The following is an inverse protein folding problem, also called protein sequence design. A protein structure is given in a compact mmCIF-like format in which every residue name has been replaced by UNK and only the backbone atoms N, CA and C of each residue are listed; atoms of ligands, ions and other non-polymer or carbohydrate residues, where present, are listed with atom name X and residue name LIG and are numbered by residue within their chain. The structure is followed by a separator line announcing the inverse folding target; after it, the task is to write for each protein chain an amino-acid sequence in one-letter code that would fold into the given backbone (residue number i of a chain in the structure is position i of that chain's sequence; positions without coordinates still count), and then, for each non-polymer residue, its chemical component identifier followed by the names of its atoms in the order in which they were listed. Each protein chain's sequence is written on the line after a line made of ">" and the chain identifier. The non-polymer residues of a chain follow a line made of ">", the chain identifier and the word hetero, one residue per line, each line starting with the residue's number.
data_IF_381862697272
#
_entry.id   IF_381862697272
#
_cell.length_a   1.000
_cell.length_b   1.000
_cell.length_c   1.000
_cell.angle_alpha   90.00
_cell.angle_beta   90.00
_cell.angle_gamma   90.00
#
_symmetry.space_group_name_H-M   'P 1'
#
loop_
_entity.id
_entity.type
_entity.pdbx_description
1 polymer ?
#
# COMPACT_ATOMS: atom_id res chain seq x y z
N UNK A 1 -17.27 28.58 -9.99
CA UNK A 1 -16.47 27.74 -8.52
C UNK A 1 -16.08 26.52 -8.85
N UNK A 2 -14.37 26.27 -8.68
CA UNK A 2 -13.86 24.97 -9.12
C UNK A 2 -14.66 23.93 -7.64
N UNK A 3 -15.00 22.52 -8.72
CA UNK A 3 -15.42 21.43 -7.35
C UNK A 3 -14.52 20.67 -7.27
N UNK A 4 -14.27 20.10 -5.89
CA UNK A 4 -13.41 19.04 -5.64
C UNK A 4 -13.66 17.65 -5.61
N UNK A 5 -12.87 16.94 -6.37
CA UNK A 5 -13.26 15.40 -6.53
C UNK A 5 -12.15 14.21 -6.03
N UNK A 6 -12.81 13.60 -5.53
CA UNK A 6 -12.44 12.46 -5.01
C UNK A 6 -11.34 11.71 -6.16
N UNK A 7 -10.91 11.29 -6.54
CA UNK A 7 -10.10 9.90 -6.99
C UNK A 7 -9.46 9.24 -6.93
N UNK A 8 -10.19 7.78 -6.68
CA UNK A 8 -9.39 6.60 -6.05
C UNK A 8 -8.74 5.86 -7.32
N UNK A 9 -7.33 5.71 -7.45
CA UNK A 9 -6.20 4.99 -8.49
C UNK A 9 -5.73 4.11 -8.00
N UNK A 10 -5.67 3.17 -8.82
CA UNK A 10 -5.12 1.54 -8.31
C UNK A 10 -3.34 1.99 -9.21
N UNK A 11 -2.28 1.46 -8.61
CA UNK A 11 -1.26 1.46 -9.32
C UNK A 11 -0.80 0.25 -8.79
N UNK A 12 0.44 -0.11 -9.62
CA UNK A 12 1.66 -1.57 -9.49
C UNK A 12 2.83 -0.75 -9.93
N UNK A 13 3.52 -1.58 -8.89
CA UNK A 13 5.09 -1.71 -8.62
C UNK A 13 5.76 -3.28 -8.37
N UNK A 14 6.92 -2.86 -8.72
CA UNK A 14 7.60 -4.09 -8.82
C UNK A 14 9.19 -3.93 -7.81
N UNK A 15 9.14 -4.86 -7.14
CA UNK A 15 10.78 -4.65 -6.54
C UNK A 15 11.71 -5.89 -6.52
N UNK A 16 12.28 -6.04 -7.16
CA UNK A 16 13.68 -7.17 -6.51
C UNK A 16 13.81 -7.20 -4.86
N UNK A 17 13.78 -8.04 -4.66
CA UNK A 17 14.33 -8.53 -3.48
C UNK A 17 15.54 -7.64 -2.45
N UNK A 18 16.71 -7.57 -3.50
CA UNK A 18 17.31 -6.39 -2.75
C UNK A 18 16.81 -5.23 -2.55
N UNK A 19 15.63 -5.00 -3.19
CA UNK A 19 14.89 -3.31 -2.98
C UNK A 19 13.69 -3.51 -1.99
N UNK A 20 13.56 -4.28 -1.20
CA UNK A 20 12.01 -5.11 -0.88
C UNK A 20 11.91 -3.84 0.40
N UNK A 21 12.82 -3.36 1.08
CA UNK A 21 13.13 -2.14 1.64
C UNK A 21 12.23 -1.23 1.60
N UNK A 22 12.30 -0.91 0.22
CA UNK A 22 11.95 0.22 -0.58
C UNK A 22 9.98 0.14 -0.52
N UNK A 23 9.47 -1.06 -0.14
CA UNK A 23 8.06 -1.26 0.07
C UNK A 23 7.80 -1.04 1.34
N UNK A 24 7.08 0.30 0.76
CA UNK A 24 6.18 1.12 2.45
C UNK A 24 5.31 1.48 1.22
N UNK A 25 4.55 2.55 2.23
CA UNK A 25 2.96 3.07 1.59
C UNK A 25 3.42 4.28 0.83
N UNK A 26 2.99 4.36 -0.40
CA UNK A 26 3.25 5.10 -1.54
C UNK A 26 4.11 4.35 -2.34
N UNK A 27 4.84 3.58 -2.28
CA UNK A 27 5.80 3.34 -3.09
C UNK A 27 5.60 2.48 -4.39
N UNK A 28 4.08 2.58 -5.15
CA UNK A 28 3.84 2.31 -6.22
C UNK A 28 3.13 3.85 -7.07
N UNK A 29 3.03 5.32 -6.51
CA UNK A 29 2.60 6.30 -6.82
C UNK A 29 4.06 7.18 -7.32
N UNK A 30 5.74 6.87 -6.47
CA UNK A 30 6.94 7.11 -6.73
C UNK A 30 7.00 6.70 -7.99
N UNK A 31 6.92 5.58 -8.42
CA UNK A 31 7.34 4.71 -9.49
C UNK A 31 6.57 4.89 -11.05
N UNK A 32 5.74 5.69 -10.70
CA UNK A 32 4.53 6.16 -12.44
C UNK A 32 5.58 5.16 -13.55
N UNK A 33 5.64 3.83 -13.74
CA UNK A 33 6.09 2.99 -14.65
C UNK A 33 4.64 2.62 -15.30
N UNK A 34 3.55 2.90 -15.00
CA UNK A 34 2.14 2.31 -15.63
C UNK A 34 1.16 3.65 -15.97
N UNK A 35 0.58 3.24 -16.47
CA UNK A 35 -0.92 4.24 -16.47
C UNK A 35 -1.58 3.77 -14.76
N UNK A 36 -2.28 4.67 -14.32
CA UNK A 36 -2.85 4.22 -13.51
C UNK A 36 -4.43 4.10 -13.57
N UNK A 37 -4.89 2.75 -12.94
CA UNK A 37 -6.63 2.77 -13.49
C UNK A 37 -7.42 3.22 -12.20
N UNK A 38 -8.26 4.31 -12.97
CA UNK A 38 -9.28 4.60 -11.58
C UNK A 38 -10.18 3.83 -11.34
N UNK A 39 -10.56 3.37 -10.06
CA UNK A 39 -11.36 2.72 -8.93
C UNK A 39 -12.62 3.72 -9.01
N UNK A 40 -12.61 4.86 -8.56
CA UNK A 40 -13.80 5.57 -7.70
C UNK A 40 -13.77 7.07 -8.39
N UNK A 41 -14.55 7.82 -9.02
CA UNK A 41 -14.48 9.37 -8.68
C UNK A 41 -15.75 9.69 -8.21
N UNK A 42 -15.57 10.54 -7.53
CA UNK A 42 -16.86 11.10 -7.00
C UNK A 42 -16.74 12.63 -6.15
N UNK A 43 -17.86 12.98 -6.32
CA UNK A 43 -17.44 15.05 -5.38
C UNK A 43 -17.55 14.98 -3.96
N UNK A 44 -18.35 13.47 -3.20
CA UNK A 44 -18.26 13.21 -2.12
C UNK A 44 -17.03 12.81 -1.35
N UNK A 45 -16.37 13.49 -1.08
CA UNK A 45 -14.80 13.22 -0.23
C UNK A 45 -14.84 12.26 1.02
N UNK A 46 -16.03 12.60 1.71
CA UNK A 46 -16.12 12.15 2.69
C UNK A 46 -16.15 10.30 2.39
N UNK A 47 -17.00 9.74 1.53
CA UNK A 47 -17.32 8.53 0.80
C UNK A 47 -15.66 8.13 0.36
N UNK A 48 -14.79 8.71 -0.37
CA UNK A 48 -14.01 9.00 -1.04
C UNK A 48 -12.95 8.19 0.10
N UNK A 49 -12.58 9.29 1.65
CA UNK A 49 -11.83 8.86 2.78
C UNK A 49 -12.30 7.57 3.19
N UNK A 50 -13.66 7.09 3.14
CA UNK A 50 -14.09 6.06 3.88
C UNK A 50 -13.67 4.65 3.15
N UNK A 51 -13.59 4.91 1.70
CA UNK A 51 -13.74 3.73 0.22
C UNK A 51 -12.09 4.08 0.48
N UNK A 52 -11.12 4.45 0.75
CA UNK A 52 -9.58 4.35 0.31
C UNK A 52 -8.88 3.59 2.05
N UNK A 53 -9.99 3.98 2.81
CA UNK A 53 -9.58 3.59 4.20
C UNK A 53 -10.00 1.85 4.34
N UNK A 54 -10.48 1.70 3.93
CA UNK A 54 -11.09 0.21 3.84
C UNK A 54 -10.53 -0.57 3.05
N UNK A 55 -9.63 -0.09 1.66
CA UNK A 55 -8.82 -1.09 1.11
C UNK A 55 -7.51 -0.70 1.38
N UNK A 56 -6.64 -2.24 1.39
CA UNK A 56 -5.44 -2.71 1.77
C UNK A 56 -4.82 -2.75 0.42
N UNK A 57 -3.12 -2.73 0.20
CA UNK A 57 -2.45 -2.96 -0.38
C UNK A 57 -1.94 -4.45 -0.53
N UNK A 58 -2.28 -4.95 -1.69
CA UNK A 58 -1.52 -6.36 -1.89
C UNK A 58 -0.53 -6.59 -2.32
N UNK A 59 0.75 -7.30 -1.92
CA UNK A 59 1.86 -7.35 -1.98
C UNK A 59 1.69 -9.27 -2.10
N UNK A 60 2.58 -9.46 -3.40
CA UNK A 60 2.72 -10.89 -3.53
C UNK A 60 4.69 -10.70 -4.29
N UNK A 61 4.78 -12.65 -3.51
CA UNK A 61 6.51 -12.88 -4.14
C UNK A 61 6.46 -14.08 -4.23
N UNK A 62 5.55 -14.77 -5.37
CA UNK A 62 5.55 -15.95 -5.76
C UNK A 62 6.87 -16.81 -5.44
N UNK A 63 8.41 -16.45 -5.86
CA UNK A 63 9.01 -16.62 -6.75
C UNK A 63 10.36 -16.20 -5.42
N UNK A 64 10.22 -15.75 -4.42
CA UNK A 64 11.05 -15.24 -3.53
C UNK A 64 11.98 -13.85 -4.03
N UNK A 65 11.72 -13.56 -5.11
CA UNK A 65 12.81 -12.77 -5.76
C UNK A 65 12.60 -11.53 -6.55
N UNK A 66 10.82 -11.43 -6.70
CA UNK A 66 10.31 -10.14 -7.36
C UNK A 66 8.86 -9.78 -6.48
N UNK A 67 8.61 -9.10 -5.65
CA UNK A 67 7.57 -8.24 -5.05
C UNK A 67 6.97 -7.33 -5.90
N UNK A 68 5.36 -7.76 -5.74
CA UNK A 68 4.32 -7.45 -6.91
C UNK A 68 3.63 -6.71 -6.35
N UNK A 69 3.66 -5.15 -5.81
CA UNK A 69 2.82 -4.28 -4.85
C UNK A 69 1.31 -3.72 -5.72
N UNK A 70 0.56 -3.61 -5.18
CA UNK A 70 -0.83 -3.02 -5.79
C UNK A 70 -1.04 -2.37 -4.60
N UNK A 71 -1.27 -0.99 -5.29
CA UNK A 71 -1.42 0.37 -4.04
C UNK A 71 -2.80 1.16 -4.62
N UNK A 72 -3.59 1.75 -3.94
CA UNK A 72 -4.62 2.21 -4.29
C UNK A 72 -3.86 3.86 -3.71
N UNK A 73 -4.12 4.80 -4.33
CA UNK A 73 -4.20 5.89 -3.59
C UNK A 73 -5.28 7.29 -3.71
N UNK A 74 -5.78 8.04 -2.70
CA UNK A 74 -6.76 8.81 -2.98
C UNK A 74 -6.05 10.01 -3.45
N UNK A 75 -6.52 10.89 -4.44
CA UNK A 75 -6.29 12.20 -5.10
C UNK A 75 -7.40 13.10 -4.84
N UNK A 76 -6.70 13.83 -4.74
CA UNK A 76 -7.72 15.53 -4.71
C UNK A 76 -7.76 16.10 -6.50
N UNK A 77 -8.58 16.26 -7.00
CA UNK A 77 -8.93 17.16 -8.12
C UNK A 77 -9.65 18.13 -8.35
N UNK A 78 -9.69 18.99 -8.65
CA UNK A 78 -10.52 20.36 -9.43
C UNK A 78 -11.30 19.96 -10.95
N UNK A 79 -12.53 20.29 -10.64
CA UNK A 79 -13.37 20.14 -11.96
C UNK A 79 -13.79 21.35 -11.85
N UNK A 80 -14.18 22.37 -13.54
CA UNK A 80 -14.01 23.38 -13.46
C UNK A 80 -15.35 23.55 -14.26
N UNK A 81 -15.54 24.60 -14.53
CA UNK A 81 -17.42 24.40 -14.55
C UNK A 81 -18.13 23.57 -16.39
N UNK A 82 -16.82 23.42 -17.06
CA UNK A 82 -17.11 22.25 -18.07
C UNK A 82 -16.91 20.60 -18.07
N UNK A 83 -16.85 20.82 -16.70
CA UNK A 83 -16.19 19.27 -16.43
C UNK A 83 -15.12 18.52 -16.90
N UNK A 84 -14.33 19.58 -17.20
CA UNK A 84 -13.04 18.98 -16.98
C UNK A 84 -11.91 18.72 -15.55
N UNK A 85 -11.59 17.85 -15.97
CA UNK A 85 -10.87 17.52 -14.49
C UNK A 85 -9.16 17.88 -14.63
N UNK A 86 -8.85 18.29 -13.36
CA UNK A 86 -7.59 18.95 -13.27
C UNK A 86 -7.08 18.35 -11.58
N UNK A 87 -5.60 17.56 -12.17
CA UNK A 87 -4.53 17.43 -10.90
C UNK A 87 -4.58 18.61 -10.54
N UNK A 88 -4.75 18.23 -8.61
CA UNK A 88 -4.21 19.36 -7.66
C UNK A 88 -2.66 18.96 -7.47
N UNK A 89 -2.38 18.24 -7.79
CA UNK A 89 -0.91 17.76 -7.47
C UNK A 89 -0.16 16.52 -6.22
N UNK A 90 -1.96 16.59 -5.46
CA UNK A 90 -1.25 15.99 -4.14
C UNK A 90 -1.88 14.63 -3.91
N UNK A 91 -1.43 14.02 -3.69
CA UNK A 91 -2.00 12.26 -3.50
C UNK A 91 -2.54 12.16 -1.79
N UNK A 92 -3.84 12.52 -1.12
CA UNK A 92 -4.54 12.45 0.03
C UNK A 92 -3.65 11.36 0.83
N UNK A 93 -4.14 10.36 0.24
CA UNK A 93 -4.00 8.85 1.07
C UNK A 93 -3.75 7.56 0.13
N UNK A 94 -3.45 6.79 0.73
CA UNK A 94 -3.12 5.22 0.71
C UNK A 94 -3.83 4.36 0.87
N UNK A 95 -4.22 2.89 0.23
CA UNK A 95 -4.47 2.14 1.31
C UNK A 95 -3.39 2.03 1.87
N UNK A 96 -4.36 0.93 3.63
CA UNK A 96 -3.40 0.43 4.10
C UNK A 96 -2.30 -0.68 3.68
N UNK A 97 -1.33 -0.57 4.22
CA UNK A 97 0.21 -2.01 4.25
C UNK A 97 -0.27 -2.81 5.32
N UNK A 98 -0.61 -3.96 5.57
CA UNK A 98 -0.29 -4.87 6.74
C UNK A 98 0.34 -6.25 6.28
N UNK A 99 1.56 -5.83 6.65
CA UNK A 99 2.64 -6.85 6.49
C UNK A 99 2.87 -7.92 7.99
N UNK A 100 1.86 -8.90 8.05
CA UNK A 100 1.85 -9.92 9.34
C UNK A 100 3.18 -10.74 9.30
N UNK A 101 3.47 -10.84 10.57
CA UNK A 101 4.35 -11.48 11.19
C UNK A 101 3.67 -12.73 11.88
N UNK A 102 4.39 -14.14 11.77
CA UNK A 102 3.13 -15.19 12.21
C UNK A 102 4.32 -15.93 12.72
N UNK A 103 3.90 -16.80 14.01
CA UNK A 103 4.46 -17.98 14.50
C UNK A 103 4.45 -19.11 13.77
N UNK A 104 5.17 -20.25 14.25
CA UNK A 104 5.02 -21.85 13.84
C UNK A 104 5.55 -22.27 14.93
N UNK A 105 4.79 -23.61 15.07
CA UNK A 105 3.88 -24.05 14.88
C UNK A 105 2.74 -22.56 15.36
N UNK A 106 1.66 -23.20 14.56
CA UNK A 106 0.23 -22.61 15.02
C UNK A 106 -0.22 -21.21 14.64
N UNK A 107 0.30 -20.67 13.75
CA UNK A 107 -0.06 -19.26 12.54
C UNK A 107 -0.17 -18.31 13.32
N UNK A 108 0.12 -18.11 14.62
CA UNK A 108 -0.58 -16.92 15.76
C UNK A 108 0.16 -15.59 15.35
N UNK A 109 -0.50 -14.87 14.99
CA UNK A 109 -0.39 -13.21 14.70
C UNK A 109 1.06 -12.96 15.98
N UNK A 110 2.10 -12.14 15.53
CA UNK A 110 3.38 -11.85 16.10
C UNK A 110 2.99 -10.48 16.09
N UNK A 111 2.75 -9.90 15.10
CA UNK A 111 2.76 -8.63 14.69
C UNK A 111 2.33 -7.97 13.02
N UNK A 112 1.83 -7.17 13.27
CA UNK A 112 1.51 -6.26 11.63
C UNK A 112 2.40 -4.91 11.62
N UNK A 113 2.53 -4.83 10.62
CA UNK A 113 3.97 -3.61 10.34
C UNK A 113 3.46 -3.39 8.92
N UNK A 114 3.78 -2.12 8.59
CA UNK A 114 3.52 -1.48 7.60
C UNK A 114 4.75 -1.28 6.44
N UNK A 115 5.79 -1.74 6.81
CA UNK A 115 6.76 -1.92 6.12
C UNK A 115 7.40 -3.26 6.16
N UNK A 116 8.40 -3.63 4.79
CA UNK A 116 9.15 -4.95 4.89
C UNK A 116 10.46 -5.03 6.16
N UNK A 117 11.05 -3.61 6.11
CA UNK A 117 12.30 -3.32 7.12
C UNK A 117 11.75 -3.46 8.29
N UNK A 118 10.60 -3.07 8.63
CA UNK A 118 10.37 -3.07 10.35
C UNK A 118 10.11 -4.63 10.37
N UNK A 119 9.39 -5.46 9.55
CA UNK A 119 8.86 -6.90 9.96
C UNK A 119 10.10 -7.56 9.72
N UNK A 120 10.88 -7.37 8.79
CA UNK A 120 12.18 -8.18 9.13
C UNK A 120 13.60 -7.64 10.52
N UNK A 121 13.52 -6.36 10.60
CA UNK A 121 13.77 -6.20 11.90
C UNK A 121 13.40 -6.97 13.10
N UNK A 122 12.04 -6.99 13.09
CA UNK A 122 11.49 -7.80 14.15
C UNK A 122 11.47 -9.23 14.55
N UNK A 123 11.71 -9.62 13.22
CA UNK A 123 11.75 -11.00 13.05
C UNK A 123 13.12 -11.53 13.67
N UNK A 124 13.97 -10.45 13.09
CA UNK A 124 15.20 -11.09 13.42
C UNK A 124 16.21 -10.81 14.86
N UNK A 125 15.28 -9.92 15.45
CA UNK A 125 15.49 -9.50 16.98
C UNK A 125 14.85 -10.67 17.81
N UNK A 126 13.54 -11.31 17.38
CA UNK A 126 12.86 -12.21 17.91
C UNK A 126 13.89 -13.68 17.93
N UNK A 127 14.38 -13.88 16.62
CA UNK A 127 15.16 -14.80 16.23
C UNK A 127 16.74 -14.77 17.19
N UNK A 128 16.83 -13.84 17.46
CA UNK A 128 18.30 -13.62 18.55
C UNK A 128 17.72 -13.70 19.96
N UNK A 129 16.80 -13.35 20.36
CA UNK A 129 16.38 -12.86 22.09
C UNK A 129 15.61 -14.18 22.54
N UNK A 130 15.07 -14.80 21.91
CA UNK A 130 13.75 -15.99 21.98
C UNK A 130 13.41 -17.05 21.40
N UNK A 131 13.46 -16.75 19.89
CA UNK A 131 14.37 -17.62 19.11
C UNK A 131 13.23 -19.23 19.52
N UNK A 132 11.96 -19.27 20.31
CA UNK A 132 11.02 -20.41 20.84
C UNK A 132 10.40 -21.11 19.11
N UNK A 133 9.94 -19.74 18.32
CA UNK A 133 8.80 -20.47 17.12
C UNK A 133 10.06 -19.98 15.79
N UNK A 134 9.31 -20.59 14.92
CA UNK A 134 9.99 -20.34 13.87
C UNK A 134 8.80 -18.92 13.33
N UNK A 135 9.94 -17.70 12.65
CA UNK A 135 8.99 -16.19 12.48
C UNK A 135 8.43 -16.55 10.63
N UNK A 136 7.22 -16.30 10.16
CA UNK A 136 6.62 -16.39 8.97
C UNK A 136 6.11 -14.64 8.50
N UNK A 137 6.82 -14.30 7.28
CA UNK A 137 6.36 -12.66 6.99
C UNK A 137 5.10 -13.37 5.84
N UNK A 138 3.87 -12.74 5.82
CA UNK A 138 2.75 -13.01 5.24
C UNK A 138 2.01 -11.85 4.77
N UNK A 139 1.76 -11.72 3.43
CA UNK A 139 0.80 -10.52 2.90
C UNK A 139 -0.24 -10.50 2.79
#
# INVERSE_FOLDING_TARGET
>A
MNKKVGIIQKRYATFDYKKRFEIKEGCAVDLRNDEPEKILETEDLDFARATINDMNTSISCPSGKTYYVEEYALEIWEKDEDGELEFTGDTESFSKMEIRLIKKPGYDLYGIYDNLEEAEKAKREYEVNDGEYDLFIVF
#
